data_IF_344481515219
#
_entry.id   IF_344481515219
#
_cell.length_a   1.000
_cell.length_b   1.000
_cell.length_c   1.000
_cell.angle_alpha   90.00
_cell.angle_beta   90.00
_cell.angle_gamma   90.00
#
_symmetry.space_group_name_H-M   'P 1'
#
loop_
_entity.id
_entity.type
_entity.pdbx_description
1 polymer ?
#
# COMPACT_ATOMS: atom_id res chain seq x y z
N UNK A 1 42.07 60.53 -53.53
CA UNK A 1 43.11 60.25 -53.71
C UNK A 1 43.50 58.99 -52.62
N UNK A 2 44.22 58.65 -52.96
CA UNK A 2 44.63 57.07 -52.14
C UNK A 2 43.67 55.76 -51.57
N UNK A 3 43.78 54.89 -52.49
CA UNK A 3 43.24 53.41 -52.58
C UNK A 3 44.17 52.62 -51.68
N UNK A 4 43.78 51.94 -51.02
CA UNK A 4 44.72 50.98 -50.13
C UNK A 4 43.99 49.37 -50.70
N UNK A 5 45.14 48.74 -51.68
CA UNK A 5 44.67 47.19 -51.96
C UNK A 5 44.46 46.28 -50.72
N UNK A 6 43.40 45.57 -50.08
CA UNK A 6 43.45 44.79 -49.05
C UNK A 6 44.03 42.94 -50.25
N UNK A 7 45.22 42.61 -50.06
CA UNK A 7 45.53 41.24 -50.44
C UNK A 7 44.78 39.73 -49.49
N UNK A 8 43.87 38.86 -50.38
CA UNK A 8 43.54 37.51 -49.96
C UNK A 8 44.63 36.76 -49.90
N UNK A 9 44.48 36.20 -48.89
CA UNK A 9 45.78 35.24 -48.99
C UNK A 9 44.73 33.82 -49.04
N UNK A 10 45.06 32.89 -49.53
CA UNK A 10 44.57 31.39 -49.69
C UNK A 10 44.32 30.45 -48.45
N UNK A 11 43.28 30.35 -48.43
CA UNK A 11 43.06 29.02 -46.88
C UNK A 11 43.04 27.73 -47.39
N UNK A 12 43.89 27.27 -47.07
CA UNK A 12 44.00 25.83 -47.08
C UNK A 12 42.66 24.83 -46.19
N UNK A 13 42.36 24.25 -47.40
CA UNK A 13 41.05 23.18 -46.48
C UNK A 13 42.01 22.03 -46.46
N UNK A 14 42.01 21.74 -45.26
CA UNK A 14 42.31 20.14 -43.96
C UNK A 14 41.22 19.51 -44.62
N UNK A 15 41.26 18.76 -45.25
CA UNK A 15 40.13 17.54 -45.01
C UNK A 15 40.09 16.42 -44.19
N UNK A 16 39.60 16.25 -43.13
CA UNK A 16 39.70 15.69 -41.81
C UNK A 16 38.65 14.11 -42.63
N UNK A 17 39.70 13.36 -42.59
CA UNK A 17 39.25 11.57 -42.59
C UNK A 17 38.40 11.36 -41.30
N UNK A 18 37.11 11.53 -40.84
CA UNK A 18 36.81 10.88 -40.15
C UNK A 18 36.72 9.13 -40.35
N UNK A 19 37.34 8.38 -39.39
CA UNK A 19 37.30 7.25 -39.08
C UNK A 19 35.91 6.41 -38.65
N UNK A 20 34.99 5.94 -38.84
CA UNK A 20 33.86 5.14 -38.41
C UNK A 20 34.37 4.33 -37.86
N UNK A 21 34.60 3.96 -35.94
CA UNK A 21 34.89 2.82 -35.46
C UNK A 21 33.63 2.25 -35.46
N UNK A 22 33.22 1.32 -36.09
CA UNK A 22 31.77 0.24 -36.08
C UNK A 22 32.42 -0.08 -34.43
N UNK A 23 32.06 -0.14 -33.40
CA UNK A 23 32.00 -0.78 -32.28
C UNK A 23 30.34 -2.17 -32.38
N UNK A 24 30.63 -2.83 -32.65
CA UNK A 24 29.68 -3.96 -32.81
C UNK A 24 29.66 -4.09 -31.03
N UNK A 25 28.76 -3.97 -30.66
CA UNK A 25 28.14 -3.71 -29.19
C UNK A 25 27.01 -5.58 -29.52
N UNK A 26 28.49 -6.32 -29.09
CA UNK A 26 27.88 -8.18 -28.84
C UNK A 26 26.79 -7.79 -27.59
N UNK A 27 25.48 -7.63 -28.00
CA UNK A 27 24.40 -7.66 -26.86
C UNK A 27 24.59 -9.16 -26.56
N UNK A 28 25.02 -10.21 -25.43
CA UNK A 28 24.42 -11.46 -25.14
C UNK A 28 23.34 -11.38 -24.94
N UNK A 29 22.83 -12.40 -25.11
CA UNK A 29 21.08 -12.65 -24.64
C UNK A 29 21.60 -12.15 -22.79
N UNK A 30 20.71 -11.91 -22.51
CA UNK A 30 20.53 -11.50 -20.92
C UNK A 30 19.97 -12.26 -20.47
N UNK A 31 20.49 -13.29 -19.87
CA UNK A 31 19.53 -14.71 -19.37
C UNK A 31 18.60 -14.10 -18.58
N UNK A 32 17.18 -14.46 -18.70
CA UNK A 32 16.33 -14.15 -17.20
C UNK A 32 16.85 -14.44 -16.35
N UNK A 33 17.34 -14.35 -15.62
CA UNK A 33 17.42 -14.32 -14.18
C UNK A 33 15.81 -14.49 -13.92
N UNK A 34 15.95 -15.73 -13.01
CA UNK A 34 14.65 -15.67 -12.18
C UNK A 34 14.42 -14.50 -11.03
N UNK A 35 13.32 -14.02 -10.82
CA UNK A 35 13.35 -13.23 -9.63
C UNK A 35 14.26 -13.77 -8.56
N UNK A 36 14.18 -13.41 -6.96
CA UNK A 36 14.74 -13.73 -5.96
C UNK A 36 13.68 -14.50 -5.65
N UNK A 37 13.73 -15.30 -4.70
CA UNK A 37 12.75 -15.98 -4.30
C UNK A 37 12.11 -15.00 -3.39
N UNK A 38 10.75 -14.86 -2.96
CA UNK A 38 9.73 -14.34 -1.62
C UNK A 38 11.05 -15.36 -0.09
N UNK A 39 10.95 -14.39 0.50
CA UNK A 39 11.55 -14.02 1.92
C UNK A 39 10.80 -15.12 2.79
N UNK A 40 10.84 -16.60 2.85
CA UNK A 40 10.42 -18.09 4.12
C UNK A 40 9.29 -17.26 5.08
N UNK A 41 8.68 -17.16 5.16
CA UNK A 41 7.55 -16.67 6.56
C UNK A 41 7.71 -17.50 8.10
N UNK A 42 7.58 -16.97 8.48
CA UNK A 42 7.55 -17.02 9.73
C UNK A 42 6.21 -17.33 10.97
N UNK A 43 5.88 -18.66 10.11
CA UNK A 43 4.04 -18.68 10.74
C UNK A 43 4.15 -18.56 12.46
N UNK A 44 4.78 -18.58 13.49
CA UNK A 44 4.76 -18.55 14.48
C UNK A 44 3.59 -19.75 15.29
N UNK A 45 3.72 -20.77 14.56
CA UNK A 45 3.08 -22.13 14.73
C UNK A 45 1.26 -22.02 14.24
N UNK A 46 1.03 -20.99 13.30
CA UNK A 46 -0.19 -21.03 12.65
C UNK A 46 -0.03 -20.43 11.40
N UNK A 47 -0.10 -21.30 10.71
CA UNK A 47 -0.09 -21.62 9.37
C UNK A 47 -1.65 -21.24 8.70
N UNK A 48 -1.68 -20.24 8.02
CA UNK A 48 -3.31 -19.80 7.60
C UNK A 48 -3.41 -19.53 6.26
N UNK A 49 -2.30 -20.07 5.34
CA UNK A 49 -2.61 -20.29 4.09
C UNK A 49 -3.57 -21.17 3.56
N UNK A 50 -3.71 -22.59 4.16
CA UNK A 50 -4.84 -23.34 3.17
C UNK A 50 -5.75 -23.23 5.01
N UNK A 51 -6.64 -22.90 4.75
CA UNK A 51 -7.57 -22.15 6.45
C UNK A 51 -8.41 -23.45 6.33
N UNK A 52 -8.59 -24.69 6.61
CA UNK A 52 -9.44 -25.87 6.28
C UNK A 52 -10.21 -26.05 7.75
N UNK A 53 -10.17 -24.91 8.31
CA UNK A 53 -11.73 -24.71 9.61
C UNK A 53 -12.58 -24.06 9.56
N UNK A 54 -13.46 -24.16 10.14
CA UNK A 54 -14.77 -23.35 9.82
C UNK A 54 -14.09 -22.06 9.94
N UNK A 55 -14.62 -20.66 9.30
CA UNK A 55 -14.33 -19.65 9.53
C UNK A 55 -15.32 -19.42 10.05
N UNK A 56 -14.86 -18.36 11.06
CA UNK A 56 -15.89 -17.72 12.63
C UNK A 56 -16.15 -15.79 12.06
N UNK A 57 -17.44 -16.09 12.33
CA UNK A 57 -17.93 -14.46 11.96
C UNK A 57 -17.19 -13.71 11.74
N UNK A 58 -17.45 -12.31 11.65
CA UNK A 58 -16.33 -11.13 11.01
C UNK A 58 -16.37 -10.61 12.85
N UNK A 59 -15.12 -9.83 13.23
CA UNK A 59 -14.46 -9.78 14.82
C UNK A 59 -14.53 -10.80 15.37
N UNK A 60 -14.61 -12.10 15.23
CA UNK A 60 -14.06 -13.18 15.96
C UNK A 60 -13.18 -14.08 15.73
N UNK A 61 -12.24 -14.12 17.44
CA UNK A 61 -10.84 -14.43 16.80
C UNK A 61 -11.14 -16.52 16.41
N UNK A 62 -10.56 -16.44 15.63
CA UNK A 62 -10.69 -18.44 15.40
C UNK A 62 -9.11 -18.76 15.99
N UNK A 63 -7.91 -18.43 16.30
CA UNK A 63 -6.92 -18.33 16.74
C UNK A 63 -6.21 -17.46 17.04
N UNK A 64 -5.28 -17.56 18.26
CA UNK A 64 -4.92 -16.37 18.98
C UNK A 64 -3.35 -17.80 19.13
N UNK A 65 -2.05 -17.30 18.77
CA UNK A 65 -1.24 -17.38 19.41
C UNK A 65 0.19 -16.38 19.81
N UNK A 66 1.27 -16.69 20.44
CA UNK A 66 2.21 -15.79 20.38
C UNK A 66 2.88 -15.64 19.30
N UNK A 67 3.05 -14.55 19.10
CA UNK A 67 4.09 -14.00 17.91
C UNK A 67 5.83 -14.65 18.26
N UNK A 68 6.38 -15.26 17.29
CA UNK A 68 7.76 -15.47 17.06
C UNK A 68 8.47 -14.61 17.56
N UNK A 69 9.60 -14.34 18.55
CA UNK A 69 10.10 -13.35 19.11
C UNK A 69 11.32 -12.60 18.08
N UNK A 70 11.01 -13.14 16.80
CA UNK A 70 12.47 -12.36 15.86
C UNK A 70 11.12 -11.63 14.92
N UNK A 71 9.99 -11.79 14.94
CA UNK A 71 8.80 -10.89 14.27
C UNK A 71 8.41 -9.71 15.28
N UNK A 72 8.53 -9.86 16.55
CA UNK A 72 8.46 -8.88 17.40
C UNK A 72 9.15 -7.37 17.31
N UNK A 73 8.37 -6.25 17.62
CA UNK A 73 9.07 -5.40 18.34
C UNK A 73 10.04 -5.02 19.65
N UNK A 74 11.21 -4.56 19.82
CA UNK A 74 11.31 -4.09 21.05
C UNK A 74 11.10 -3.32 22.45
N UNK A 75 9.76 -2.70 21.63
CA UNK A 75 8.72 -2.00 22.59
C UNK A 75 7.37 -2.86 22.85
N UNK A 76 7.77 -3.79 22.47
CA UNK A 76 6.28 -4.65 22.53
C UNK A 76 7.00 -5.76 24.20
N UNK A 77 5.78 -5.31 25.37
CA UNK A 77 6.10 -6.38 26.43
C UNK A 77 5.49 -7.71 26.04
N UNK A 78 4.35 -7.81 25.04
CA UNK A 78 3.91 -8.66 24.76
C UNK A 78 3.63 -8.78 23.35
N UNK A 79 3.35 -9.52 22.48
CA UNK A 79 3.11 -9.65 20.96
C UNK A 79 2.17 -11.03 20.61
N UNK A 80 1.26 -11.07 20.03
CA UNK A 80 0.68 -11.81 19.66
C UNK A 80 0.56 -11.78 18.33
N UNK A 81 0.24 -13.39 17.15
CA UNK A 81 -0.29 -13.34 16.17
C UNK A 81 -1.73 -13.95 16.44
N UNK A 82 -2.62 -13.08 15.51
CA UNK A 82 -4.16 -13.53 15.79
C UNK A 82 -4.92 -14.15 14.17
N UNK A 83 -5.75 -14.97 13.87
CA UNK A 83 -6.61 -15.29 13.16
C UNK A 83 -7.86 -15.10 13.26
N UNK A 84 -8.56 -14.11 12.49
CA UNK A 84 -9.99 -13.98 12.99
C UNK A 84 -10.65 -13.88 11.52
N UNK A 85 -12.11 -13.97 12.17
CA UNK A 85 -13.47 -13.69 11.40
C UNK A 85 -13.44 -12.44 10.26
N UNK A 86 -13.25 -12.21 9.11
CA UNK A 86 -14.09 -10.82 8.07
C UNK A 86 -14.56 -10.78 7.23
N UNK A 87 -14.55 -10.25 6.02
CA UNK A 87 -15.53 -10.33 4.93
C UNK A 87 -14.60 -9.83 3.84
N UNK A 88 -14.21 -10.97 2.89
CA UNK A 88 -13.34 -10.48 1.32
C UNK A 88 -14.34 -9.52 0.39
N UNK A 89 -13.68 -9.03 -0.42
CA UNK A 89 -13.66 -8.38 -1.28
C UNK A 89 -15.18 -8.97 -2.20
N UNK A 90 -15.51 -9.91 -1.93
CA UNK A 90 -16.56 -10.79 -3.16
C UNK A 90 -17.96 -10.47 -2.03
N UNK A 91 -18.07 -9.94 -0.91
CA UNK A 91 -19.04 -10.04 0.35
C UNK A 91 -18.94 -11.51 1.29
N UNK A 92 -17.84 -12.37 1.15
CA UNK A 92 -18.08 -13.50 1.46
C UNK A 92 -17.25 -13.51 2.98
N UNK A 93 -17.79 -14.09 4.24
CA UNK A 93 -16.95 -14.66 4.87
C UNK A 93 -15.71 -14.89 5.08
N UNK A 94 -14.80 -14.60 5.25
CA UNK A 94 -13.39 -14.74 4.88
C UNK A 94 -12.88 -14.79 6.67
N UNK A 95 -11.30 -15.75 6.20
CA UNK A 95 -10.23 -15.95 7.40
C UNK A 95 -9.17 -14.26 7.28
N UNK A 96 -9.00 -13.62 8.13
CA UNK A 96 -7.45 -13.13 7.97
C UNK A 96 -6.56 -12.87 9.31
N UNK A 97 -5.32 -12.08 8.87
CA UNK A 97 -4.42 -11.90 10.45
C UNK A 97 -4.34 -11.11 10.97
N UNK A 98 -3.67 -11.15 11.94
CA UNK A 98 -3.21 -9.70 12.53
C UNK A 98 -1.80 -10.25 13.53
N UNK A 99 -0.81 -8.84 13.76
CA UNK A 99 -0.19 -8.84 14.86
C UNK A 99 -0.33 -8.39 16.09
N UNK A 100 -0.51 -8.33 16.93
CA UNK A 100 -1.14 -7.21 18.18
C UNK A 100 0.25 -7.34 18.89
N UNK A 101 0.50 -5.82 19.11
CA UNK A 101 1.54 -5.39 20.15
C UNK A 101 1.23 -4.87 21.39
N UNK A 102 1.42 -5.47 22.30
CA UNK A 102 0.87 -4.57 23.74
C UNK A 102 2.03 -4.08 24.07
N UNK A 103 1.78 -2.66 25.10
CA UNK A 103 3.19 -2.44 25.19
C UNK A 103 4.16 -2.78 26.51
N UNK A 104 4.91 -2.01 27.33
CA UNK A 104 5.29 -2.89 28.46
C UNK A 104 4.23 -2.36 29.78
N UNK A 105 4.74 -3.12 30.88
CA UNK A 105 4.02 -2.17 31.80
C UNK A 105 2.17 -3.07 32.15
N UNK A 106 1.90 -2.24 32.78
CA UNK A 106 0.65 -2.62 33.26
C UNK A 106 -0.59 -1.71 32.38
N UNK A 107 -1.77 -2.47 31.80
CA UNK A 107 -2.38 -1.58 31.04
C UNK A 107 -3.42 -0.49 31.79
N UNK A 108 -3.74 0.61 31.39
CA UNK A 108 -4.15 1.70 32.06
C UNK A 108 -5.88 0.70 32.29
N UNK A 109 -7.11 1.76 33.59
CA UNK A 109 -8.28 1.10 33.92
C UNK A 109 -8.83 1.27 32.28
N UNK A 110 -9.56 0.20 31.81
CA UNK A 110 -10.04 0.16 30.54
C UNK A 110 -9.38 -0.36 29.28
N UNK A 111 -8.31 -0.80 29.98
CA UNK A 111 -6.76 -1.14 28.89
C UNK A 111 -6.28 -0.24 27.87
N UNK A 112 -5.40 -0.82 27.49
CA UNK A 112 -4.34 0.21 26.03
C UNK A 112 -5.16 0.58 25.09
N UNK A 113 -5.16 2.03 24.77
CA UNK A 113 -5.65 2.52 23.94
C UNK A 113 -5.07 2.23 22.23
N UNK A 114 -5.75 1.68 21.09
CA UNK A 114 -5.43 1.56 19.93
C UNK A 114 -5.13 1.98 19.13
N UNK A 115 -3.69 1.84 18.08
CA UNK A 115 -3.59 2.33 16.87
C UNK A 115 -3.43 1.33 16.12
N UNK A 116 -4.94 1.30 15.47
CA UNK A 116 -4.52 0.26 14.39
C UNK A 116 -3.72 0.53 13.35
N UNK A 117 -2.87 -0.07 12.69
CA UNK A 117 -2.16 0.16 11.54
C UNK A 117 -2.35 -0.66 10.36
N UNK A 118 -2.69 -0.04 9.18
CA UNK A 118 -2.75 -0.57 7.75
C UNK A 118 -1.69 0.02 7.36
N UNK A 119 -0.47 -1.52 6.84
CA UNK A 119 0.79 -1.47 6.02
C UNK A 119 0.88 -1.14 5.05
N UNK A 120 1.93 -0.54 4.33
CA UNK A 120 1.89 -0.40 2.67
C UNK A 120 2.23 -1.61 1.99
N UNK A 121 2.80 -1.51 0.89
CA UNK A 121 2.79 -3.08 -0.22
C UNK A 121 3.69 -3.64 0.52
N UNK A 122 3.36 -4.71 0.60
CA UNK A 122 4.05 -6.27 0.49
C UNK A 122 4.18 -7.02 -0.26
N UNK A 123 3.46 -7.01 -1.14
CA UNK A 123 3.67 -7.74 -2.09
C UNK A 123 1.69 -8.78 -1.83
N UNK A 124 1.53 -9.39 -3.04
CA UNK A 124 -0.33 -9.76 -2.79
C UNK A 124 0.11 -11.24 -1.94
N UNK A 125 1.19 -12.39 -2.36
CA UNK A 125 1.53 -13.52 -2.11
C UNK A 125 1.36 -13.64 -0.77
N UNK A 126 1.10 -14.77 -0.20
CA UNK A 126 0.93 -15.53 1.09
C UNK A 126 2.09 -15.10 1.88
N UNK A 127 3.64 -15.63 1.02
CA UNK A 127 4.60 -15.34 2.19
C UNK A 127 4.58 -13.90 2.66
N UNK A 128 4.01 -12.70 1.86
CA UNK A 128 3.96 -11.77 2.19
C UNK A 128 3.61 -10.87 3.10
N UNK A 129 2.38 -11.48 4.26
CA UNK A 129 2.12 -10.81 4.90
C UNK A 129 2.57 -10.71 5.97
N UNK A 130 2.65 -9.41 6.68
CA UNK A 130 3.37 -8.74 7.60
C UNK A 130 3.73 -9.14 8.98
N UNK A 131 2.44 -9.92 9.52
CA UNK A 131 2.30 -10.65 10.69
C UNK A 131 3.71 -11.88 10.30
N UNK A 132 4.15 -12.31 9.53
CA UNK A 132 4.68 -13.70 9.06
C UNK A 132 6.10 -13.28 8.92
N UNK A 133 6.52 -11.96 8.50
CA UNK A 133 7.82 -11.05 7.85
C UNK A 133 8.55 -10.44 8.80
N UNK A 134 9.60 -9.69 8.96
CA UNK A 134 10.13 -9.18 9.94
C UNK A 134 9.95 -7.55 9.06
N UNK A 135 9.09 -6.88 9.74
CA UNK A 135 9.05 -5.62 9.61
C UNK A 135 10.56 -4.54 9.27
N UNK A 136 10.35 -3.88 8.08
CA UNK A 136 11.13 -2.95 7.80
C UNK A 136 11.60 -2.04 8.55
N UNK A 137 12.66 -1.26 8.63
CA UNK A 137 13.58 -0.63 9.86
C UNK A 137 12.42 0.75 10.09
N UNK A 138 12.19 0.82 9.05
CA UNK A 138 10.97 2.41 9.13
C UNK A 138 9.55 2.30 9.87
N UNK A 139 8.88 0.58 9.63
CA UNK A 139 7.69 0.17 10.27
C UNK A 139 8.36 -0.16 11.27
N UNK A 140 9.20 -0.91 11.74
CA UNK A 140 9.54 -1.11 13.17
C UNK A 140 9.83 0.12 14.13
N UNK A 141 10.53 1.48 13.93
CA UNK A 141 10.73 2.88 14.59
C UNK A 141 9.40 3.36 14.45
N UNK A 142 8.56 2.98 13.81
CA UNK A 142 7.36 4.15 13.80
C UNK A 142 6.53 3.07 14.51
N UNK A 143 6.09 2.04 14.57
CA UNK A 143 5.23 1.32 15.48
C UNK A 143 5.66 1.27 16.79
N UNK A 144 7.05 1.19 17.18
CA UNK A 144 7.68 1.78 18.35
C UNK A 144 7.38 2.67 18.87
N UNK A 145 7.26 4.04 17.99
CA UNK A 145 7.24 4.96 18.60
C UNK A 145 5.64 5.05 19.28
N UNK A 146 4.75 4.62 19.11
CA UNK A 146 3.04 4.43 19.39
C UNK A 146 3.64 3.51 20.65
N UNK A 147 3.96 2.27 20.25
CA UNK A 147 3.97 1.31 21.97
C UNK A 147 4.66 2.11 23.06
N UNK A 148 6.11 2.99 22.61
CA UNK A 148 6.23 3.82 23.71
C UNK A 148 5.72 4.82 24.28
N UNK A 149 4.78 5.30 23.69
CA UNK A 149 3.25 6.43 23.54
C UNK A 149 2.58 5.88 24.37
N UNK A 150 2.47 4.14 25.04
CA UNK A 150 1.50 3.66 25.70
C UNK A 150 0.14 3.06 24.62
N UNK A 151 0.11 3.17 23.17
CA UNK A 151 -0.67 2.42 22.74
C UNK A 151 -0.30 1.09 22.42
N UNK A 152 -1.59 -0.10 22.66
CA UNK A 152 -1.38 -0.80 21.50
C UNK A 152 -1.37 -1.07 20.33
N UNK A 153 -0.75 -1.82 19.53
CA UNK A 153 -1.00 -1.59 18.10
C UNK A 153 -1.55 -2.85 17.76
N UNK A 154 -2.49 -3.14 16.94
CA UNK A 154 -3.07 -3.88 15.95
C UNK A 154 -2.85 -3.51 14.43
N UNK A 155 -1.71 -4.17 14.11
CA UNK A 155 -1.60 -4.87 12.75
C UNK A 155 -2.18 -5.62 12.01
N UNK A 156 -3.01 -5.12 10.97
CA UNK A 156 -3.68 -6.55 10.22
C UNK A 156 -3.12 -6.12 9.05
N UNK A 157 -3.11 -7.65 8.83
CA UNK A 157 -2.25 -8.64 6.98
C UNK A 157 -3.55 -7.82 5.96
N UNK A 158 -4.36 -7.67 6.33
CA UNK A 158 -5.80 -7.41 5.59
C UNK A 158 -5.86 -8.86 4.27
N UNK A 159 -7.36 -9.26 4.40
CA UNK A 159 -7.39 -10.67 3.81
C UNK A 159 -7.07 -10.81 2.29
N UNK A 160 -6.98 -12.12 2.76
CA UNK A 160 -5.76 -12.25 1.57
C UNK A 160 -5.05 -12.58 1.01
N UNK A 161 -4.21 -12.25 2.46
CA UNK A 161 -2.55 -11.88 2.39
C UNK A 161 -1.83 -13.06 3.81
N UNK A 162 -1.43 -13.81 2.99
CA UNK A 162 -1.09 -14.93 3.91
C UNK A 162 -2.49 -16.23 4.26
N UNK A 163 -3.51 -16.01 3.80
CA UNK A 163 -5.04 -16.55 4.00
C UNK A 163 -5.17 -16.27 2.53
N UNK A 164 -6.38 -17.53 2.94
CA UNK A 164 -7.30 -18.33 1.21
C UNK A 164 -7.68 -17.02 0.43
N UNK A 165 -7.44 -16.78 -0.41
CA UNK A 165 -8.11 -15.84 -1.14
C UNK A 165 -6.51 -15.31 -1.83
N UNK A 166 -7.15 -13.81 -2.34
CA UNK A 166 -6.13 -12.87 -3.18
C UNK A 166 -5.87 -11.67 -2.37
N UNK A 167 -5.65 -11.20 -2.10
CA UNK A 167 -5.14 -9.74 -1.49
C UNK A 167 -5.85 -8.28 -2.61
N UNK A 168 -6.83 -8.12 -2.43
CA UNK A 168 -7.25 -6.79 -3.05
C UNK A 168 -6.30 -6.00 -2.77
N UNK A 169 -6.19 -5.31 -3.96
CA UNK A 169 -4.84 -4.61 -3.76
C UNK A 169 -5.21 -3.01 -3.99
N UNK A 170 -5.41 -2.11 -2.93
CA UNK A 170 -5.86 -0.74 -2.65
C UNK A 170 -7.37 -1.13 -2.78
N UNK A 171 -7.79 -2.06 -2.71
CA UNK A 171 -9.14 -2.38 -2.44
C UNK A 171 -9.72 -1.82 -0.96
N UNK A 172 -10.10 -0.73 -0.80
CA UNK A 172 -10.10 -0.19 0.85
C UNK A 172 -11.55 -0.07 1.47
N UNK A 173 -12.33 -0.88 0.73
CA UNK A 173 -13.51 -1.43 1.04
C UNK A 173 -13.31 -2.69 1.72
N UNK A 174 -12.80 -3.82 1.40
CA UNK A 174 -12.21 -4.56 1.52
C UNK A 174 -11.26 -4.75 3.10
N UNK A 175 -10.27 -4.07 3.24
CA UNK A 175 -9.16 -3.80 4.06
C UNK A 175 -10.05 -3.03 5.14
N UNK A 176 -11.35 -2.01 4.94
CA UNK A 176 -11.47 -1.71 5.84
C UNK A 176 -12.67 -2.67 7.02
N UNK A 177 -13.02 -3.69 6.75
CA UNK A 177 -13.53 -4.88 7.63
C UNK A 177 -12.21 -5.75 8.28
N UNK A 178 -11.40 -5.83 7.58
CA UNK A 178 -9.87 -6.90 8.31
C UNK A 178 -9.72 -5.82 9.13
N UNK A 179 -9.09 -4.30 9.32
CA UNK A 179 -9.17 -3.19 10.04
C UNK A 179 -10.16 -3.30 11.26
N UNK A 180 -11.13 -2.95 11.29
CA UNK A 180 -12.18 -3.02 12.17
C UNK A 180 -12.18 -4.74 12.81
N UNK A 181 -12.62 -5.78 12.57
CA UNK A 181 -12.76 -6.91 12.66
C UNK A 181 -11.70 -7.57 14.00
N UNK A 182 -10.13 -7.22 12.87
CA UNK A 182 -9.04 -7.46 14.31
C UNK A 182 -8.75 -6.99 15.10
N UNK A 183 -9.48 -5.39 15.44
CA UNK A 183 -9.39 -5.21 16.72
C UNK A 183 -10.76 -5.24 17.49
N UNK A 184 -11.91 -5.93 17.18
CA UNK A 184 -13.00 -6.74 17.72
C UNK A 184 -12.58 -7.79 18.03
N UNK A 185 -12.02 -8.73 17.30
CA UNK A 185 -11.41 -10.24 17.67
C UNK A 185 -10.23 -9.73 18.68
N UNK A 186 -9.46 -9.04 18.46
CA UNK A 186 -8.50 -8.91 19.43
C UNK A 186 -8.97 -8.50 21.03
N UNK A 187 -10.00 -8.04 21.11
CA UNK A 187 -10.70 -7.27 22.25
C UNK A 187 -11.45 -8.99 22.85
N UNK A 188 -12.56 -9.10 22.27
CA UNK A 188 -13.16 -10.07 22.27
C UNK A 188 -12.48 -11.53 23.24
N UNK A 189 -11.36 -11.78 22.33
CA UNK A 189 -10.25 -12.99 22.85
C UNK A 189 -9.63 -12.43 24.21
N UNK A 190 -9.93 -11.20 25.09
CA UNK A 190 -9.42 -10.96 26.05
C UNK A 190 -7.92 -10.47 26.17
N UNK A 191 -7.72 -9.32 24.94
CA UNK A 191 -6.73 -8.49 25.30
C UNK A 191 -6.76 -7.29 25.65
N UNK A 192 -5.83 -7.08 26.55
CA UNK A 192 -6.41 -5.69 27.81
C UNK A 192 -6.51 -4.61 26.47
N UNK A 193 -6.73 -4.36 25.37
CA UNK A 193 -7.44 -3.09 25.09
C UNK A 193 -8.53 -2.40 25.02
N UNK A 194 -8.50 -1.23 25.08
CA UNK A 194 -9.72 -0.18 25.28
C UNK A 194 -10.59 -0.32 24.06
N UNK A 195 -11.86 0.14 24.26
CA UNK A 195 -12.74 0.78 22.79
C UNK A 195 -12.30 1.64 22.31
N UNK A 196 -11.40 2.65 23.02
CA UNK A 196 -10.99 4.14 22.02
C UNK A 196 -9.64 3.26 21.14
N UNK A 197 -9.76 3.84 20.23
CA UNK A 197 -8.71 3.86 18.88
C UNK A 197 -8.64 4.94 17.81
N UNK A 198 -7.46 4.84 17.43
CA UNK A 198 -7.17 6.04 16.08
C UNK A 198 -6.54 4.87 15.19
N UNK A 199 -6.67 5.20 14.04
CA UNK A 199 -6.01 4.78 12.63
C UNK A 199 -5.26 5.35 12.39
N UNK A 200 -3.73 4.47 11.92
CA UNK A 200 -2.76 5.10 11.08
C UNK A 200 -2.26 4.46 9.99
N UNK A 201 -1.63 4.89 8.53
CA UNK A 201 -1.61 4.10 7.46
C UNK A 201 -0.68 4.86 6.75
N UNK A 202 -0.36 4.05 5.91
CA UNK A 202 0.92 4.49 5.15
C UNK A 202 0.80 3.58 3.56
N UNK A 203 1.22 4.60 2.76
CA UNK A 203 0.97 4.45 1.21
C UNK A 203 -0.34 2.94 0.65
N UNK A 204 0.07 2.13 0.43
CA UNK A 204 -1.53 1.68 0.06
C UNK A 204 -2.34 1.50 1.61
N UNK A 205 -1.39 1.70 2.68
CA UNK A 205 -2.55 1.18 3.69
C UNK A 205 -2.96 3.35 4.22
N UNK A 206 -2.60 4.20 3.59
CA UNK A 206 -3.26 5.27 3.70
C UNK A 206 -4.02 5.81 3.16
N UNK A 207 -4.47 4.96 1.89
CA UNK A 207 -5.59 4.82 1.18
C UNK A 207 -7.23 4.13 1.70
N UNK A 208 -6.21 3.05 2.16
CA UNK A 208 -7.19 1.36 3.27
C UNK A 208 -7.25 2.74 4.32
N UNK A 209 -6.47 3.37 5.42
CA UNK A 209 -7.19 4.21 6.64
C UNK A 209 -8.17 5.14 6.51
N UNK A 210 -7.95 5.88 5.07
CA UNK A 210 -8.94 6.80 4.78
C UNK A 210 -10.31 6.43 4.35
N UNK A 211 -10.53 5.28 3.70
CA UNK A 211 -11.84 4.47 3.54
C UNK A 211 -12.06 3.86 4.80
N UNK A 212 -11.63 3.28 5.14
CA UNK A 212 -11.74 2.73 6.72
C UNK A 212 -12.09 3.96 7.39
N UNK A 213 -11.79 5.19 7.79
CA UNK A 213 -12.25 6.14 8.55
C UNK A 213 -13.76 6.75 8.02
N UNK A 214 -13.90 6.51 6.89
CA UNK A 214 -15.67 6.74 6.34
C UNK A 214 -16.23 6.13 7.11
N UNK A 215 -15.85 4.77 7.17
CA UNK A 215 -16.75 4.09 7.71
C UNK A 215 -16.64 3.08 9.70
N UNK A 216 -15.63 3.68 10.00
CA UNK A 216 -15.11 3.31 11.15
C UNK A 216 -16.13 3.42 12.36
N UNK A 217 -17.31 4.18 12.58
CA UNK A 217 -18.15 4.56 13.32
C UNK A 217 -18.90 3.27 13.56
N UNK A 218 -19.59 3.11 11.93
CA UNK A 218 -20.38 2.45 11.60
C UNK A 218 -19.74 0.91 11.74
N UNK A 219 -18.92 0.37 11.29
CA UNK A 219 -18.41 -0.99 11.55
C UNK A 219 -18.04 -1.35 13.06
N UNK A 220 -17.42 -0.17 13.77
CA UNK A 220 -17.00 -0.51 15.19
C UNK A 220 -18.00 -0.27 16.04
N UNK A 221 -19.20 0.33 15.87
CA UNK A 221 -20.42 0.71 17.20
C UNK A 221 -21.09 -1.06 17.16
N UNK A 222 -21.14 -2.24 16.70
CA UNK A 222 -22.00 -3.68 17.51
C UNK A 222 -20.29 -4.05 18.13
N UNK A 223 -19.46 -3.75 18.39
CA UNK A 223 -18.53 -3.60 19.34
C UNK A 223 -18.22 -2.90 20.45
N UNK A 224 -18.72 -1.98 20.50
CA UNK A 224 -18.72 -0.99 21.06
C UNK A 224 -17.41 0.05 21.44
N UNK A 225 -16.61 -0.19 19.87
CA UNK A 225 -15.27 0.50 19.44
C UNK A 225 -15.38 2.05 19.43
N UNK A 226 -14.69 2.94 19.90
CA UNK A 226 -14.73 4.35 19.92
C UNK A 226 -13.64 5.22 18.80
N UNK A 227 -14.14 4.85 17.55
CA UNK A 227 -13.26 5.55 16.82
C UNK A 227 -12.80 7.11 16.89
N UNK A 228 -11.83 7.44 16.91
CA UNK A 228 -11.28 8.86 17.61
C UNK A 228 -10.47 9.67 16.04
N UNK A 229 -10.14 9.12 14.99
CA UNK A 229 -9.62 9.95 13.81
C UNK A 229 -8.48 8.77 12.73
N UNK A 230 -8.02 9.34 12.27
CA UNK A 230 -7.05 8.79 11.32
C UNK A 230 -5.51 9.62 10.96
N UNK A 231 -4.79 8.82 10.76
CA UNK A 231 -3.13 9.24 10.37
C UNK A 231 -3.08 8.96 8.63
N UNK A 232 -2.90 9.47 8.09
CA UNK A 232 -2.19 8.80 6.68
C UNK A 232 -1.20 9.93 6.09
N UNK A 233 -0.21 8.82 5.73
CA UNK A 233 1.11 9.55 4.85
C UNK A 233 1.01 8.83 3.71
N UNK A 234 1.29 9.32 2.79
CA UNK A 234 1.61 9.18 1.17
C UNK A 234 0.19 8.63 0.50
N UNK A 235 -0.50 9.25 0.63
CA UNK A 235 -1.89 8.20 0.01
C UNK A 235 -2.19 8.10 -1.44
N UNK A 236 -2.15 6.72 -1.80
CA UNK A 236 -2.91 6.97 -3.30
C UNK A 236 -4.17 7.08 -3.30
N UNK A 237 -4.56 8.69 -4.08
CA UNK A 237 -5.87 8.87 -3.87
C UNK A 237 -6.00 9.34 -5.98
N UNK A 238 -7.34 9.34 -5.95
CA UNK A 238 -7.61 9.43 -7.62
C UNK A 238 -6.59 9.02 -8.67
N UNK A 239 -6.23 7.83 -8.46
CA UNK A 239 -5.73 6.80 -9.40
C UNK A 239 -6.20 6.47 -10.52
N UNK A 240 -7.50 6.16 -10.49
CA UNK A 240 -8.28 5.61 -11.27
C UNK A 240 -8.64 6.14 -12.53
N UNK A 241 -8.49 7.97 -12.40
CA UNK A 241 -8.85 8.96 -13.25
C UNK A 241 -7.82 8.97 -14.46
N UNK A 242 -6.45 8.49 -14.23
CA UNK A 242 -5.40 8.11 -14.99
C UNK A 242 -4.97 6.68 -15.43
N UNK A 243 -5.42 5.71 -14.50
CA UNK A 243 -5.63 3.94 -14.60
C UNK A 243 -6.58 3.80 -15.88
N UNK A 244 -7.62 4.58 -15.92
CA UNK A 244 -8.90 4.15 -16.84
C UNK A 244 -8.15 4.04 -18.23
N UNK A 245 -7.20 5.33 -18.73
CA UNK A 245 -6.91 5.10 -20.27
C UNK A 245 -6.15 4.44 -20.43
N UNK A 246 -5.23 3.05 -19.58
CA UNK A 246 -3.84 2.38 -19.89
C UNK A 246 -4.48 1.38 -21.26
N UNK A 247 -3.53 1.14 -22.11
CA UNK A 247 -3.76 0.34 -22.94
C UNK A 247 -2.80 1.22 -24.28
N UNK A 248 -2.76 0.21 -25.42
CA UNK A 248 -2.07 0.75 -26.49
C UNK A 248 -2.32 2.49 -26.61
N UNK A 249 -2.77 3.29 -26.85
CA UNK A 249 -3.52 4.84 -27.21
C UNK A 249 -2.53 5.40 -25.47
N UNK A 250 -2.26 4.98 -24.36
CA UNK A 250 -1.28 5.50 -23.70
C UNK A 250 -0.24 6.58 -24.29
N UNK A 251 0.11 7.25 -23.67
CA UNK A 251 1.77 8.14 -24.24
C UNK A 251 2.60 7.11 -23.61
N UNK A 252 3.28 6.73 -24.36
CA UNK A 252 5.03 6.12 -23.83
C UNK A 252 5.96 7.01 -23.10
N UNK A 253 5.50 6.49 -21.41
CA UNK A 253 6.17 7.40 -20.75
C UNK A 253 6.74 5.87 -19.94
N UNK A 254 8.22 6.61 -19.78
CA UNK A 254 8.85 5.72 -18.56
C UNK A 254 8.74 6.36 -17.04
N UNK A 255 7.91 4.78 -16.73
CA UNK A 255 7.47 5.30 -15.47
C UNK A 255 8.79 4.86 -14.58
N UNK A 256 8.66 5.08 -13.05
CA UNK A 256 9.79 4.55 -11.97
C UNK A 256 9.37 3.05 -12.16
N UNK A 257 10.18 2.31 -11.68
CA UNK A 257 9.88 0.72 -11.81
C UNK A 257 8.66 0.51 -10.55
N UNK A 258 8.80 1.37 -9.29
CA UNK A 258 7.78 1.02 -8.28
C UNK A 258 6.45 1.31 -8.84
N UNK A 259 6.07 2.27 -9.69
CA UNK A 259 4.63 2.66 -10.33
C UNK A 259 4.27 1.21 -11.00
N UNK A 260 4.82 0.90 -12.42
CA UNK A 260 4.73 -0.22 -13.32
C UNK A 260 4.62 -1.38 -12.05
N UNK A 261 5.35 -1.66 -11.00
CA UNK A 261 4.97 -2.99 -10.19
C UNK A 261 3.71 -2.70 -9.31
N UNK A 262 3.31 -1.07 -8.92
CA UNK A 262 1.80 -0.97 -8.37
C UNK A 262 0.73 -1.29 -9.42
N UNK A 263 0.96 -0.66 -11.01
CA UNK A 263 0.19 -0.89 -11.89
C UNK A 263 -0.22 -2.84 -11.97
N UNK A 264 0.71 -3.29 -12.04
CA UNK A 264 0.54 -4.95 -12.35
C UNK A 264 0.37 -5.51 -10.94
N UNK A 265 -0.08 -5.02 -9.66
CA UNK A 265 -1.16 -5.31 -8.75
C UNK A 265 -2.27 -5.00 -8.42
N UNK A 266 -2.63 -3.85 -9.35
CA UNK A 266 -3.64 -3.03 -9.25
C UNK A 266 -4.67 -3.88 -10.29
N UNK A 267 -4.15 -4.40 -11.02
CA UNK A 267 -4.40 -5.78 -12.46
C UNK A 267 -4.76 -7.13 -11.78
N UNK A 268 -3.78 -7.46 -11.31
CA UNK A 268 -4.08 -8.88 -10.43
C UNK A 268 -5.03 -8.76 -9.53
N UNK A 269 -5.64 -7.72 -8.16
CA UNK A 269 -6.46 -7.68 -8.06
C UNK A 269 -7.75 -7.11 -8.27
N UNK A 270 -7.76 -6.20 -9.39
CA UNK A 270 -8.81 -5.81 -10.54
C UNK A 270 -9.48 -6.58 -10.90
N UNK A 271 -8.81 -7.70 -11.96
CA UNK A 271 -8.97 -9.33 -11.88
C UNK A 271 -9.64 -10.23 -11.70
N UNK A 272 -9.47 -10.52 -10.14
CA UNK A 272 -9.71 -11.27 -8.90
C UNK A 272 -11.44 -10.44 -8.86
N UNK A 273 -10.91 -9.42 -8.24
CA UNK A 273 -12.28 -8.29 -7.94
C UNK A 273 -13.54 -8.71 -9.20
N UNK A 274 -12.96 -8.81 -10.26
CA UNK A 274 -13.99 -8.86 -11.52
C UNK A 274 -13.94 -10.05 -12.32
N UNK A 275 -13.99 -10.73 -12.08
CA UNK A 275 -13.98 -12.01 -13.24
C UNK A 275 -15.00 -11.63 -14.80
N UNK A 276 -15.94 -11.47 -14.17
CA UNK A 276 -17.01 -10.64 -15.29
C UNK A 276 -16.33 -9.88 -16.03
N UNK A 277 -15.31 -9.32 -16.17
CA UNK A 277 -14.59 -8.32 -16.87
C UNK A 277 -13.58 -9.03 -18.45
N UNK A 278 -13.57 -10.03 -17.95
CA UNK A 278 -12.32 -10.57 -19.00
C UNK A 278 -11.10 -9.79 -18.96
N UNK A 279 -10.14 -9.27 -17.71
CA UNK A 279 -8.82 -8.09 -17.67
C UNK A 279 -8.09 -9.30 -18.50
N UNK A 280 -7.88 -10.50 -18.81
CA UNK A 280 -7.11 -11.73 -19.44
C UNK A 280 -6.89 -11.03 -20.86
N UNK A 281 -8.32 -11.24 -21.37
CA UNK A 281 -8.22 -10.62 -22.32
C UNK A 281 -7.68 -9.03 -23.48
N UNK A 282 -7.59 -8.43 -21.94
CA UNK A 282 -6.72 -7.16 -23.18
C UNK A 282 -5.52 -7.36 -22.32
N UNK A 283 -4.65 -8.25 -21.90
CA UNK A 283 -3.50 -8.81 -21.27
C UNK A 283 -2.24 -9.00 -22.34
N UNK A 284 -1.52 -8.27 -22.84
CA UNK A 284 -0.46 -8.88 -23.99
C UNK A 284 0.02 -10.10 -23.02
N UNK A 285 0.91 -11.34 -23.98
CA UNK A 285 1.22 -12.62 -23.44
C UNK A 285 2.24 -12.20 -22.07
N UNK A 286 3.11 -11.07 -22.57
CA UNK A 286 4.02 -10.32 -21.59
C UNK A 286 3.32 -9.83 -20.05
N UNK A 287 2.46 -8.90 -20.26
CA UNK A 287 1.03 -8.49 -19.36
C UNK A 287 0.83 -9.82 -18.91
N UNK A 288 0.40 -10.88 -19.06
CA UNK A 288 -0.34 -11.59 -18.10
C UNK A 288 0.83 -12.28 -17.32
N UNK A 289 1.72 -12.42 -17.53
CA UNK A 289 3.12 -13.03 -17.09
C UNK A 289 3.54 -12.25 -16.01
N UNK A 290 3.65 -10.85 -16.09
CA UNK A 290 3.43 -9.96 -15.11
C UNK A 290 2.55 -9.86 -13.91
N UNK A 291 1.49 -9.96 -14.43
CA UNK A 291 0.10 -9.87 -13.51
C UNK A 291 0.02 -10.88 -12.83
N UNK A 292 0.21 -12.48 -13.13
CA UNK A 292 0.27 -13.65 -12.43
C UNK A 292 1.53 -13.60 -11.85
N UNK A 293 2.76 -13.27 -11.98
CA UNK A 293 3.63 -13.18 -11.02
C UNK A 293 3.13 -11.74 -9.75
N UNK A 294 2.72 -10.94 -9.70
CA UNK A 294 2.16 -10.25 -8.76
C UNK A 294 1.24 -10.86 -7.82
N UNK A 295 0.10 -11.98 -8.19
CA UNK A 295 -0.55 -12.16 -7.43
C UNK A 295 0.44 -13.30 -6.12
N UNK A 296 1.78 -13.66 -6.89
CA UNK A 296 2.19 -14.56 -5.64
C UNK A 296 3.76 -13.85 -5.22
N UNK A 297 4.26 -12.41 -5.57
CA UNK A 297 5.49 -12.57 -5.49
C UNK A 297 5.30 -11.33 -4.52
N UNK A 298 6.18 -11.04 -3.54
CA UNK A 298 6.62 -9.98 -2.55
C UNK A 298 7.30 -9.04 -2.95
N UNK A 299 7.09 -7.59 -2.41
CA UNK A 299 7.20 -6.40 -3.08
C UNK A 299 8.80 -6.72 -3.68
N UNK A 300 10.01 -6.97 -3.03
CA UNK A 300 11.10 -6.97 -3.29
C UNK A 300 11.76 -7.80 -4.44
N UNK A 301 10.64 -9.47 -4.86
CA UNK A 301 11.09 -10.03 -5.84
C UNK A 301 10.36 -9.93 -6.91
N UNK A 302 8.86 -8.70 -6.69
CA UNK A 302 7.77 -8.13 -7.86
C UNK A 302 8.96 -7.07 -8.85
N UNK A 303 9.23 -6.27 -7.68
CA UNK A 303 10.02 -5.25 -8.43
C UNK A 303 11.48 -5.48 -9.38
N UNK A 304 12.15 -6.46 -8.74
CA UNK A 304 12.97 -7.39 -9.58
C UNK A 304 12.40 -7.88 -10.76
N UNK A 305 11.14 -8.59 -10.94
CA UNK A 305 10.49 -9.13 -12.05
C UNK A 305 10.09 -8.34 -13.16
N UNK A 306 10.06 -6.80 -12.27
CA UNK A 306 8.84 -6.01 -13.67
C UNK A 306 10.58 -4.89 -14.07
N UNK A 307 11.54 -5.54 -13.72
CA UNK A 307 12.44 -4.12 -13.82
C UNK A 307 12.72 -4.30 -15.40
N UNK A 308 12.92 -3.02 -15.75
CA UNK A 308 12.86 -2.80 -17.34
C UNK A 308 11.45 -2.91 -18.28
N UNK A 309 10.38 -3.52 -17.63
CA UNK A 309 9.04 -3.52 -18.26
C UNK A 309 8.45 -2.31 -17.41
N UNK A 310 7.59 -1.70 -18.78
CA UNK A 310 6.93 -0.62 -18.67
C UNK A 310 4.88 -1.32 -18.65
N UNK A 311 4.57 -0.52 -18.12
CA UNK A 311 2.60 -0.52 -18.03
C UNK A 311 2.40 -0.30 -18.99
N UNK A 312 2.69 0.12 -19.87
CA UNK A 312 2.86 0.21 -21.57
C UNK A 312 2.59 -0.95 -22.73
N UNK A 313 3.43 -1.38 -21.72
CA UNK A 313 3.60 -3.17 -22.66
C UNK A 313 2.30 -4.10 -22.12
N UNK A 314 1.73 -3.53 -20.72
CA UNK A 314 0.93 -4.56 -20.26
C UNK A 314 -0.64 -5.41 -21.32
N UNK A 315 -1.01 -4.06 -21.60
CA UNK A 315 -2.07 -4.32 -22.25
C UNK A 315 -2.06 -4.03 -23.77
N UNK A 316 -2.86 -5.05 -24.83
CA UNK A 316 -3.12 -5.51 -26.10
C UNK A 316 -3.84 -4.49 -26.74
N UNK A 317 -4.79 -3.96 -25.49
CA UNK A 317 -6.19 -3.65 -25.88
C UNK A 317 -7.02 -2.41 -24.73
N UNK A 318 -7.01 -1.07 -24.79
CA UNK A 318 -7.69 -0.10 -24.35
C UNK A 318 -7.91 -0.81 -22.64
N UNK A 319 -8.00 -0.71 -21.61
CA UNK A 319 -9.32 -1.00 -20.62
C UNK A 319 -10.43 0.13 -20.45
N UNK A 320 -10.61 0.79 -21.53
CA UNK A 320 -11.81 1.60 -21.96
C UNK A 320 -12.50 0.62 -22.78
N UNK A 321 -11.76 -0.77 -23.48
CA UNK A 321 -13.01 -1.58 -24.00
C UNK A 321 -14.12 -1.99 -22.30
N UNK A 322 -13.94 -2.12 -21.71
CA UNK A 322 -14.55 -2.67 -20.46
C UNK A 322 -15.70 -1.07 -20.05
N UNK A 323 -17.18 -1.76 -20.56
CA UNK A 323 -17.85 -0.68 -20.11
C UNK A 323 -17.45 -0.24 -18.59
N UNK A 324 -18.27 1.11 -18.63
CA UNK A 324 -17.87 1.71 -17.29
C UNK A 324 -16.36 1.83 -16.49
N UNK A 325 -15.49 1.59 -17.25
CA UNK A 325 -14.10 1.01 -16.58
C UNK A 325 -13.91 2.22 -15.18
N UNK A 326 -14.13 3.65 -15.82
CA UNK A 326 -13.95 4.48 -14.84
C UNK A 326 -15.00 3.88 -13.85
N UNK A 327 -16.05 3.94 -13.70
CA UNK A 327 -17.27 3.58 -12.25
C UNK A 327 -16.69 2.46 -11.71
N UNK A 328 -16.21 0.93 -12.53
CA UNK A 328 -15.81 -0.11 -11.73
C UNK A 328 -13.74 0.55 -10.93
N UNK A 329 -13.28 0.77 -11.86
CA UNK A 329 -11.97 1.41 -10.79
C UNK A 329 -12.32 2.41 -9.76
N UNK A 330 -13.43 3.26 -9.55
CA UNK A 330 -13.47 4.29 -8.70
C UNK A 330 -14.46 3.37 -7.52
N UNK A 331 -15.09 2.43 -7.70
CA UNK A 331 -15.53 1.43 -6.76
C UNK A 331 -14.39 0.85 -6.42
N UNK A 332 -13.31 0.30 -6.51
CA UNK A 332 -12.51 -0.62 -6.72
C UNK A 332 -11.56 0.03 -5.99
N UNK A 333 -11.31 1.15 -6.25
CA UNK A 333 -9.41 1.67 -5.32
C UNK A 333 -9.52 2.92 -5.37
N UNK A 334 -11.10 3.80 -5.59
CA UNK A 334 -11.74 5.23 -5.18
C UNK A 334 -11.23 5.33 -3.98
N UNK A 335 -10.21 6.38 -3.57
CA UNK A 335 -10.36 7.01 -1.87
C UNK A 335 -11.27 8.08 -1.97
N UNK A 336 -12.23 8.07 -0.59
CA UNK A 336 -13.03 8.89 -0.40
C UNK A 336 -13.02 10.32 -0.02
N UNK A 337 -14.02 11.71 -0.79
CA UNK A 337 -12.97 12.70 -0.10
C UNK A 337 -14.24 13.41 0.48
N UNK A 338 -15.10 12.74 1.06
CA UNK A 338 -16.61 13.08 1.80
C UNK A 338 -16.62 11.66 2.56
N UNK A 339 -17.42 12.52 3.96
CA UNK A 339 -18.56 11.53 4.75
C UNK A 339 -17.14 10.51 6.08
N UNK A 340 -16.04 11.93 6.21
CA UNK A 340 -15.18 11.65 7.41
C UNK A 340 -16.06 12.45 8.69
N UNK A 341 -16.66 11.56 9.63
CA UNK A 341 -17.09 11.96 10.77
C UNK A 341 -16.16 12.43 11.82
N UNK A 342 -14.72 12.09 11.76
CA UNK A 342 -14.09 12.21 12.87
C UNK A 342 -12.67 13.29 12.09
N UNK A 343 -11.44 13.62 12.80
CA UNK A 343 -10.32 14.48 12.48
C UNK A 343 -9.59 13.42 11.54
N UNK A 344 -9.25 13.86 10.45
CA UNK A 344 -8.25 13.61 9.35
C UNK A 344 -7.04 14.07 9.60
N UNK A 345 -5.97 13.67 9.53
CA UNK A 345 -4.74 14.27 9.29
C UNK A 345 -3.88 13.18 7.73
N UNK A 346 -3.81 14.38 7.21
CA UNK A 346 -3.35 13.51 5.89
C UNK A 346 -1.47 13.92 5.48
N UNK A 347 -0.56 13.68 5.10
CA UNK A 347 0.99 14.10 5.34
C UNK A 347 1.40 13.70 4.09
N UNK A 348 2.42 14.55 3.54
CA UNK A 348 2.27 14.43 1.94
C UNK A 348 4.07 14.78 1.66
N UNK A 349 4.78 14.38 1.42
CA UNK A 349 6.20 14.39 0.97
C UNK A 349 6.25 15.20 -0.80
N UNK A 350 6.85 16.11 -0.96
CA UNK A 350 7.08 16.56 -2.25
C UNK A 350 8.12 16.11 -3.36
N UNK A 351 9.03 15.21 -2.75
CA UNK A 351 9.85 14.63 -3.46
C UNK A 351 9.18 12.95 -3.09
N UNK A 352 8.29 12.81 -3.20
CA UNK A 352 7.68 11.22 -2.85
C UNK A 352 7.28 10.63 -4.92
N UNK A 353 7.86 10.23 -5.62
CA UNK A 353 8.07 8.94 -6.48
C UNK A 353 7.36 7.79 -6.28
N UNK A 354 6.49 7.15 -5.43
CA UNK A 354 6.04 6.12 -5.20
C UNK A 354 4.57 6.22 -5.32
N UNK A 355 4.08 7.27 -4.42
CA UNK A 355 3.05 8.30 -4.79
C UNK A 355 2.99 9.69 -4.65
N UNK A 356 3.10 10.03 -5.86
CA UNK A 356 3.54 11.64 -6.74
C UNK A 356 2.42 12.40 -5.81
N UNK A 357 3.01 13.37 -5.00
CA UNK A 357 2.35 14.37 -4.60
C UNK A 357 1.18 15.07 -5.00
N UNK A 358 0.75 15.27 -6.21
CA UNK A 358 -0.80 15.45 -6.96
C UNK A 358 -1.46 14.62 -6.80
N UNK A 359 -0.98 13.30 -6.41
CA UNK A 359 -2.45 12.56 -5.69
C UNK A 359 -3.23 13.02 -4.57
N UNK A 360 -2.48 13.14 -3.73
CA UNK A 360 -2.87 13.06 -2.19
C UNK A 360 -3.19 14.90 -2.25
N UNK A 361 -2.22 15.71 -2.89
CA UNK A 361 -2.85 16.89 -2.67
C UNK A 361 -4.26 17.20 -3.76
N UNK A 362 -4.74 16.45 -4.57
CA UNK A 362 -5.88 16.28 -5.35
C UNK A 362 -7.19 15.85 -4.36
N UNK A 363 -6.61 15.15 -3.57
CA UNK A 363 -7.33 14.60 -2.76
C UNK A 363 -7.98 15.67 -1.27
N UNK A 364 -6.97 16.13 -0.91
CA UNK A 364 -7.03 17.12 -0.17
C UNK A 364 -7.68 18.50 -0.38
N UNK A 365 -7.77 18.81 -1.68
CA UNK A 365 -8.09 20.03 -2.09
C UNK A 365 -10.11 19.30 -2.17
N UNK A 366 -10.58 18.85 -2.48
CA UNK A 366 -11.23 17.95 -2.78
C UNK A 366 -12.37 18.03 -1.09
N UNK A 367 -11.39 17.19 -0.71
CA UNK A 367 -11.75 17.02 0.90
C UNK A 367 -12.02 18.31 1.18
N UNK A 368 -10.88 19.54 1.24
CA UNK A 368 -11.30 21.04 1.93
C UNK A 368 -12.88 21.34 1.37
N UNK A 369 -12.82 21.50 0.15
CA UNK A 369 -14.40 22.06 -0.85
C UNK A 369 -15.45 21.55 0.05
N UNK A 370 -15.41 19.92 0.38
CA UNK A 370 -16.42 19.31 1.15
C UNK A 370 -16.37 19.11 2.26
N UNK A 371 -15.84 20.66 2.83
CA UNK A 371 -15.86 21.05 3.91
C UNK A 371 -15.16 19.77 4.80
N UNK A 372 -14.36 18.68 4.64
CA UNK A 372 -14.20 17.52 5.57
C UNK A 372 -13.46 17.71 6.57
N UNK A 373 -13.39 17.47 8.37
CA UNK A 373 -12.48 17.85 8.95
C UNK A 373 -10.99 17.47 8.50
N UNK A 374 -10.30 17.62 7.97
CA UNK A 374 -8.98 17.50 7.63
C UNK A 374 -8.40 18.53 8.13
N UNK A 375 -6.55 18.13 8.44
CA UNK A 375 -5.49 18.88 8.46
C UNK A 375 -4.56 18.00 7.32
N UNK A 376 -3.93 18.94 6.53
CA UNK A 376 -3.12 18.58 5.38
C UNK A 376 -1.53 19.27 5.91
N UNK A 377 -1.21 18.18 6.32
CA UNK A 377 0.61 18.59 6.45
C UNK A 377 1.37 18.14 5.25
N UNK A 378 2.35 19.45 4.66
CA UNK A 378 3.35 19.30 3.86
C UNK A 378 4.44 18.94 3.89
N UNK A 379 5.71 18.08 3.49
CA UNK A 379 6.60 18.18 4.06
C UNK A 379 7.53 18.32 2.63
N UNK A 380 7.98 19.49 2.37
CA UNK A 380 8.65 20.09 0.78
C UNK A 380 9.86 19.05 0.26
N UNK A 381 11.00 18.45 1.45
CA UNK A 381 12.06 18.01 1.28
C UNK A 381 12.00 16.49 1.67
N UNK A 382 10.84 15.76 1.66
CA UNK A 382 10.75 14.36 1.80
C UNK A 382 10.43 13.78 0.63
N UNK A 383 11.00 12.30 0.65
CA UNK A 383 10.69 11.13 -0.25
C UNK A 383 9.80 10.74 0.81
N UNK A 384 8.98 9.43 0.06
CA UNK A 384 7.90 8.51 0.28
C UNK A 384 8.45 7.47 2.02
N UNK A 385 9.40 7.07 2.24
CA UNK A 385 10.00 7.24 3.42
C UNK A 385 10.32 7.97 4.45
N UNK A 386 10.42 8.77 3.88
CA UNK A 386 10.54 10.28 4.55
C UNK A 386 9.78 11.15 5.32
N UNK A 387 8.84 10.76 4.39
CA UNK A 387 7.57 11.40 5.15
C UNK A 387 7.04 10.88 6.41
N UNK A 388 6.85 10.04 6.30
CA UNK A 388 6.52 9.01 7.46
C UNK A 388 7.15 9.48 9.00
N UNK A 389 8.84 9.27 8.68
CA UNK A 389 9.28 10.00 10.00
C UNK A 389 9.31 11.39 10.26
N UNK A 390 9.19 12.46 8.88
CA UNK A 390 9.08 13.40 9.01
C UNK A 390 7.58 14.05 9.72
N UNK A 391 6.64 12.95 9.67
CA UNK A 391 5.16 13.21 10.42
C UNK A 391 4.83 12.98 11.77
N UNK A 392 6.16 12.11 12.14
CA UNK A 392 5.87 11.66 13.57
C UNK A 392 5.47 12.62 14.78
N UNK A 393 6.12 13.62 14.68
CA UNK A 393 5.87 14.89 15.93
C UNK A 393 4.26 15.46 15.25
N UNK A 394 4.11 15.78 14.18
CA UNK A 394 2.31 16.33 13.74
C UNK A 394 1.40 15.32 14.31
N UNK A 395 1.88 13.76 13.84
CA UNK A 395 0.81 12.88 14.15
C UNK A 395 0.74 12.47 15.29
N UNK A 396 2.06 12.71 15.92
CA UNK A 396 1.72 12.37 17.29
C UNK A 396 1.07 13.32 18.42
N UNK A 397 0.90 14.74 18.07
CA UNK A 397 0.67 15.66 18.30
C UNK A 397 -1.18 15.94 17.99
N UNK A 398 -1.43 15.56 16.55
CA UNK A 398 -3.04 15.33 16.57
C UNK A 398 -4.04 13.97 17.16
N UNK A 399 -2.69 12.63 17.45
CA UNK A 399 -3.42 11.43 18.08
C UNK A 399 -3.58 11.77 19.27
N UNK A 400 -2.78 12.55 19.93
CA UNK A 400 -2.60 13.06 21.42
C UNK A 400 -4.22 13.89 21.78
N UNK A 401 -5.04 14.54 20.61
CA UNK A 401 -5.71 15.23 20.77
C UNK A 401 -6.81 14.83 20.70
N UNK A 402 -6.60 13.79 19.68
CA UNK A 402 -7.96 13.08 19.49
C UNK A 402 -8.49 11.68 20.20
N UNK A 403 -7.68 11.46 20.88
CA UNK A 403 -7.78 9.93 21.83
C UNK A 403 -7.62 10.36 23.02
N UNK A 404 -7.84 11.71 23.60
CA UNK A 404 -8.35 11.96 25.00
C UNK A 404 -9.78 11.82 25.31
#
# INVERSE_FOLDING_TARGET
MNSLTARRSPRTLTVAAAALVVVASLTAPTANAQPAPNPEPTWSGLDTREWNLPVPSPGVAAATVPLDPALSLPQAGRAVRQAYGTVDQHGRTAIATSAVFLPHGTPPPGGWPVVAWAHGTTGLGDDCAPSTQPRSERDADYLGHWLDRGYAVVAADYVGLGTPGLLSYLNGQAAARGIVDSITAARADGLPLSAKWGLVGQSQGAGAALVTATRATALGAPAGLDYRGVVATGAPANIEHLFQWGGPGFPPVNLPTGLNLYAMYILAGFRDQHPELDINGLLTPQGREMVDAAETLCYSAMREKVGGFQVSQALARPLQEIPDVFGHLRRYMGTPAMGYDRPVFLGQGLLDMDVPAPSALSLAAEMSLNAQPLELHVYPDRDHSGTVYAAIPDATAFLDRVMR
#
